data_IF_949993217786
#
_entry.id   IF_949993217786
#
_cell.length_a   1.000
_cell.length_b   1.000
_cell.length_c   1.000
_cell.angle_alpha   90.00
_cell.angle_beta   90.00
_cell.angle_gamma   90.00
#
_symmetry.space_group_name_H-M   'P 1'
#
loop_
_entity.id
_entity.type
_entity.pdbx_description
1 polymer ?
#
# COMPACT_ATOMS: atom_id res chain seq x y z
N UNK A 1 4.00 -4.89 -14.24
CA UNK A 1 2.82 -5.68 -14.17
C UNK A 1 1.83 -4.86 -14.13
N UNK A 2 1.07 -4.29 -14.53
CA UNK A 2 0.02 -3.56 -14.77
C UNK A 2 -1.06 -3.94 -15.62
N UNK A 3 -0.84 -4.94 -16.55
CA UNK A 3 -1.65 -5.27 -17.70
C UNK A 3 -2.47 -6.90 -17.42
N UNK A 4 -2.61 -7.44 -15.91
CA UNK A 4 -2.86 -8.38 -15.50
C UNK A 4 -4.65 -8.29 -15.44
N UNK A 5 -5.12 -6.58 -14.81
CA UNK A 5 -6.31 -6.85 -15.05
C UNK A 5 -7.09 -6.46 -15.95
N UNK A 6 -6.58 -6.30 -17.33
CA UNK A 6 -6.92 -6.27 -18.87
C UNK A 6 -7.82 -7.32 -19.05
N UNK A 7 -7.94 -8.33 -19.02
CA UNK A 7 -8.15 -9.66 -19.38
C UNK A 7 -8.57 -10.46 -17.98
N UNK A 8 -8.63 -9.78 -16.88
CA UNK A 8 -9.08 -10.52 -15.70
C UNK A 8 -10.79 -11.50 -15.99
N UNK A 9 -11.43 -10.89 -16.20
CA UNK A 9 -12.78 -11.18 -16.74
C UNK A 9 -12.47 -12.73 -17.43
N UNK A 10 -12.30 -12.57 -18.76
CA UNK A 10 -11.77 -13.59 -19.75
C UNK A 10 -10.76 -14.95 -18.61
N UNK A 11 -10.09 -14.48 -18.21
CA UNK A 11 -8.88 -15.43 -17.48
C UNK A 11 -9.61 -16.45 -16.27
N UNK A 12 -10.75 -15.57 -16.11
CA UNK A 12 -11.30 -15.97 -14.82
C UNK A 12 -12.75 -16.91 -15.61
N UNK A 13 -13.11 -16.81 -16.50
CA UNK A 13 -14.21 -17.31 -17.27
C UNK A 13 -14.03 -18.65 -17.76
N UNK A 14 -12.79 -18.49 -18.49
CA UNK A 14 -11.97 -19.86 -19.16
C UNK A 14 -11.76 -20.88 -17.75
N UNK A 15 -11.48 -20.38 -16.64
CA UNK A 15 -11.32 -21.32 -15.68
C UNK A 15 -12.57 -22.23 -14.92
N UNK A 16 -12.28 -23.49 -14.71
CA UNK A 16 -13.22 -24.35 -14.28
C UNK A 16 -13.53 -24.60 -12.50
N UNK A 17 -12.38 -23.49 -12.05
CA UNK A 17 -12.43 -23.68 -10.38
C UNK A 17 -12.87 -22.12 -10.05
N UNK A 18 -12.87 -21.00 -11.00
CA UNK A 18 -12.94 -19.69 -10.38
C UNK A 18 -14.44 -18.80 -10.74
N UNK A 19 -14.76 -18.54 -10.05
CA UNK A 19 -16.21 -17.24 -10.42
C UNK A 19 -15.93 -16.12 -9.94
N UNK A 20 -16.32 -14.88 -10.91
CA UNK A 20 -15.97 -13.51 -10.23
C UNK A 20 -17.57 -13.25 -9.61
N UNK A 21 -17.09 -12.77 -8.41
CA UNK A 21 -18.79 -12.64 -8.00
C UNK A 21 -19.26 -10.76 -8.80
N UNK A 22 -20.45 -10.75 -8.44
CA UNK A 22 -20.97 -9.32 -9.42
C UNK A 22 -20.85 -8.16 -8.16
N UNK A 23 -19.59 -7.66 -8.07
CA UNK A 23 -18.72 -6.66 -7.43
C UNK A 23 -17.78 -5.65 -8.04
N UNK A 24 -17.98 -4.81 -7.76
CA UNK A 24 -16.56 -3.75 -8.49
C UNK A 24 -15.51 -3.85 -8.07
N UNK A 25 -14.33 -4.39 -8.52
CA UNK A 25 -13.15 -4.67 -8.53
C UNK A 25 -12.33 -3.25 -8.62
N UNK A 26 -11.76 -2.67 -7.53
CA UNK A 26 -10.54 -1.51 -7.87
C UNK A 26 -9.18 -2.63 -7.97
N UNK A 27 -8.37 -1.91 -9.20
CA UNK A 27 -7.04 -2.34 -9.26
C UNK A 27 -6.01 -1.48 -8.55
N UNK A 28 -5.66 -2.27 -8.04
CA UNK A 28 -4.03 -1.53 -7.81
C UNK A 28 -2.80 -2.29 -7.09
N UNK A 29 -2.05 -1.36 -7.31
CA UNK A 29 -0.49 -1.97 -7.49
C UNK A 29 -0.22 -1.70 -5.53
N UNK A 30 0.82 -2.74 -5.00
CA UNK A 30 1.52 -2.01 -3.80
C UNK A 30 2.10 -0.68 -3.89
N UNK A 31 1.94 0.01 -3.16
CA UNK A 31 3.05 1.27 -3.14
C UNK A 31 4.36 0.66 -3.03
N UNK A 32 5.36 -0.65 -2.60
CA UNK A 32 6.58 -0.78 -2.91
C UNK A 32 6.69 -1.38 -4.09
N UNK A 33 5.62 -1.88 -4.77
CA UNK A 33 6.02 -1.97 -6.27
C UNK A 33 5.59 -1.08 -7.42
N UNK A 34 4.67 -0.44 -6.96
CA UNK A 34 4.50 0.93 -7.78
C UNK A 34 5.67 1.66 -8.80
N UNK A 35 6.68 1.69 -7.78
CA UNK A 35 8.12 2.65 -8.02
C UNK A 35 8.10 1.32 -9.29
N UNK A 36 8.14 0.49 -9.56
CA UNK A 36 8.94 -0.90 -10.57
C UNK A 36 8.11 -0.51 -11.98
N UNK A 37 7.29 0.19 -11.60
CA UNK A 37 6.38 0.47 -13.20
C UNK A 37 6.43 1.99 -13.76
N UNK A 38 5.87 2.05 -15.00
CA UNK A 38 5.49 3.59 -15.82
C UNK A 38 5.28 4.53 -14.62
N UNK A 39 5.51 5.33 -14.98
CA UNK A 39 5.14 7.11 -14.00
C UNK A 39 3.51 6.85 -14.09
N UNK A 40 3.01 6.67 -15.21
CA UNK A 40 1.55 6.75 -15.60
C UNK A 40 0.94 5.81 -14.34
N UNK A 41 1.65 4.73 -13.85
CA UNK A 41 0.81 4.11 -12.89
C UNK A 41 1.16 4.39 -11.59
N UNK A 42 1.74 5.53 -11.28
CA UNK A 42 1.97 5.74 -10.02
C UNK A 42 0.20 6.11 -9.34
N UNK A 43 -0.29 7.25 -10.00
CA UNK A 43 -1.79 7.69 -9.23
C UNK A 43 -2.89 6.82 -10.21
N UNK A 44 -2.55 6.26 -11.11
CA UNK A 44 -4.02 5.34 -11.30
C UNK A 44 -4.22 4.23 -10.71
N UNK A 45 -3.09 3.85 -10.08
CA UNK A 45 -2.98 2.10 -8.85
C UNK A 45 -2.45 2.35 -7.92
N UNK A 46 -1.48 3.03 -7.46
CA UNK A 46 -0.93 3.33 -6.35
C UNK A 46 -2.64 3.45 -5.11
N UNK A 47 -1.95 2.04 -3.75
CA UNK A 47 -3.16 2.13 -2.83
C UNK A 47 -3.11 3.07 -2.17
N UNK A 48 -2.21 4.49 -1.63
CA UNK A 48 -2.57 5.73 -1.38
C UNK A 48 -3.64 6.39 -2.22
N UNK A 49 -4.03 6.49 -3.51
CA UNK A 49 -4.57 7.35 -4.05
C UNK A 49 -5.65 6.60 -4.51
N UNK A 50 -6.34 5.33 -4.07
CA UNK A 50 -7.44 4.35 -3.73
C UNK A 50 -8.23 4.93 -2.49
N UNK A 51 -9.39 5.70 -2.58
CA UNK A 51 -10.49 5.70 -1.09
C UNK A 51 -10.35 4.44 -0.40
N UNK A 52 -9.93 4.29 0.56
CA UNK A 52 -10.56 2.49 1.35
C UNK A 52 -9.18 1.43 1.37
N UNK A 53 -8.57 2.10 0.12
CA UNK A 53 -7.35 1.26 0.19
C UNK A 53 -6.35 2.00 1.39
N UNK A 54 -6.01 0.52 2.18
CA UNK A 54 -4.70 0.97 3.07
C UNK A 54 -3.86 1.30 2.40
N UNK A 55 -2.82 2.40 2.93
CA UNK A 55 -1.53 2.87 2.10
C UNK A 55 -0.47 1.74 2.03
N UNK A 56 -0.24 0.68 3.11
CA UNK A 56 0.89 0.33 2.96
C UNK A 56 0.00 -1.24 3.75
N UNK A 57 -1.13 -1.57 4.42
CA UNK A 57 -1.47 -2.69 4.59
C UNK A 57 -1.99 -3.18 3.85
N UNK A 58 -1.43 -4.25 3.58
CA UNK A 58 -2.23 -5.41 2.08
C UNK A 58 -0.97 -5.93 1.49
N UNK A 59 0.24 -5.08 1.73
CA UNK A 59 1.65 -5.80 0.89
C UNK A 59 2.34 -6.19 1.49
N UNK A 60 2.28 -6.98 2.31
CA UNK A 60 2.99 -7.46 3.39
C UNK A 60 4.10 -8.64 3.36
N UNK A 61 3.51 -9.02 2.00
CA UNK A 61 4.40 -10.30 1.53
C UNK A 61 5.81 -10.21 1.19
N UNK A 62 6.03 -8.60 0.75
CA UNK A 62 8.01 -8.30 0.62
C UNK A 62 8.34 -7.88 1.96
N UNK A 63 7.88 -7.13 2.51
CA UNK A 63 8.52 -6.91 3.86
C UNK A 63 8.58 -8.19 5.17
N UNK A 64 8.01 -9.03 4.69
CA UNK A 64 8.27 -10.51 5.01
C UNK A 64 9.09 -11.44 4.73
N UNK A 65 9.31 -11.19 3.49
CA UNK A 65 10.63 -11.83 2.54
C UNK A 65 12.07 -11.48 3.28
N UNK A 66 11.83 -9.88 4.06
CA UNK A 66 13.57 -9.44 4.38
C UNK A 66 13.13 -10.44 5.65
N UNK A 67 12.64 -11.07 6.21
CA UNK A 67 12.97 -11.83 7.53
C UNK A 67 13.57 -13.05 7.27
N UNK A 68 13.20 -13.66 5.90
CA UNK A 68 13.59 -15.08 5.66
C UNK A 68 15.53 -14.47 4.92
N UNK A 69 15.17 -13.86 4.83
CA UNK A 69 17.49 -13.23 4.43
C UNK A 69 17.89 -13.53 5.33
N UNK A 70 17.48 -13.56 6.66
CA UNK A 70 17.95 -14.61 8.04
C UNK A 70 18.55 -15.72 7.88
N UNK A 71 17.36 -16.45 7.74
CA UNK A 71 17.37 -17.78 6.89
C UNK A 71 18.35 -18.10 5.73
N UNK A 72 18.59 -17.13 4.69
CA UNK A 72 18.78 -17.53 3.24
C UNK A 72 20.91 -18.09 3.26
N UNK A 73 21.29 -17.54 4.54
CA UNK A 73 22.80 -18.14 4.61
C UNK A 73 22.83 -19.23 5.11
N UNK A 74 21.61 -19.83 5.05
CA UNK A 74 21.83 -21.07 6.15
C UNK A 74 20.80 -22.26 5.13
N UNK A 75 20.47 -21.81 4.25
CA UNK A 75 19.43 -22.18 3.01
C UNK A 75 20.94 -22.75 1.58
N UNK A 76 22.10 -21.77 1.63
CA UNK A 76 23.15 -22.11 0.82
C UNK A 76 23.81 -23.61 0.99
N UNK A 77 23.75 -23.94 2.11
CA UNK A 77 24.51 -25.07 2.20
C UNK A 77 23.64 -26.41 2.09
N UNK A 78 22.76 -26.55 2.42
CA UNK A 78 21.53 -27.35 2.17
C UNK A 78 21.10 -28.23 1.39
N UNK A 79 20.75 -29.37 0.74
CA UNK A 79 20.35 -29.77 -0.43
C UNK A 79 18.97 -29.13 -0.95
N UNK A 80 18.38 -29.64 -1.99
CA UNK A 80 17.05 -28.30 -2.34
C UNK A 80 16.16 -29.08 -1.75
N UNK A 81 15.70 -30.29 -1.09
CA UNK A 81 14.91 -30.76 -0.53
C UNK A 81 14.51 -30.03 1.21
N UNK A 82 15.70 -30.23 1.91
CA UNK A 82 16.05 -29.49 2.82
C UNK A 82 15.73 -27.73 2.84
N UNK A 83 16.43 -27.64 1.65
CA UNK A 83 16.24 -26.05 1.50
C UNK A 83 14.49 -25.37 1.37
N UNK A 84 13.79 -26.38 0.79
CA UNK A 84 12.46 -26.07 0.58
C UNK A 84 11.35 -26.29 2.13
N UNK A 85 12.06 -27.60 2.60
CA UNK A 85 11.49 -27.54 3.89
C UNK A 85 11.12 -26.58 4.60
N UNK A 86 12.46 -25.92 5.05
CA UNK A 86 12.72 -25.10 5.71
C UNK A 86 12.34 -23.86 5.29
N UNK A 87 12.39 -23.50 4.22
CA UNK A 87 11.77 -22.08 3.66
C UNK A 87 10.34 -22.62 4.46
N UNK A 88 9.29 -23.64 3.85
CA UNK A 88 7.96 -23.80 4.52
C UNK A 88 7.49 -23.78 5.76
N UNK A 89 8.93 -24.21 6.78
CA UNK A 89 8.53 -24.16 8.23
C UNK A 89 8.81 -22.69 8.67
N UNK A 90 9.30 -21.67 8.06
CA UNK A 90 9.81 -20.66 8.33
C UNK A 90 8.50 -19.80 7.78
N UNK A 91 7.91 -20.15 6.63
CA UNK A 91 7.15 -19.01 5.62
C UNK A 91 5.62 -19.59 6.84
N UNK A 92 5.55 -20.69 6.97
CA UNK A 92 4.84 -21.12 7.88
C UNK A 92 4.17 -20.93 9.21
N UNK A 93 5.11 -20.69 9.69
CA UNK A 93 5.26 -20.20 10.95
C UNK A 93 5.06 -18.60 11.27
N UNK A 94 5.74 -17.45 10.38
CA UNK A 94 4.99 -16.25 10.22
C UNK A 94 3.63 -16.12 9.37
N UNK A 95 3.71 -16.85 8.78
CA UNK A 95 1.89 -16.65 8.49
C UNK A 95 1.10 -16.80 9.55
N UNK A 96 1.02 -18.28 10.51
CA UNK A 96 0.50 -18.79 11.64
C UNK A 96 0.75 -17.14 12.50
N UNK A 97 1.56 -16.96 12.77
CA UNK A 97 2.05 -15.43 14.12
C UNK A 97 1.35 -14.49 13.17
N UNK A 98 1.09 -14.14 11.73
CA UNK A 98 -0.13 -13.32 11.64
C UNK A 98 -1.30 -13.42 12.20
N UNK A 99 -1.70 -15.22 11.60
CA UNK A 99 -3.39 -15.40 11.68
C UNK A 99 -3.94 -14.97 12.95
N UNK A 100 -2.78 -15.27 13.88
CA UNK A 100 -3.06 -15.19 15.70
C UNK A 100 -3.20 -13.47 15.93
N UNK A 101 -1.87 -12.68 15.66
CA UNK A 101 -1.52 -12.04 15.66
C UNK A 101 -2.71 -10.62 15.00
N UNK A 102 -3.63 -11.05 13.95
CA UNK A 102 -4.15 -10.27 13.12
C UNK A 102 -5.14 -9.09 13.93
N UNK A 103 -5.53 -9.37 14.68
CA UNK A 103 -7.09 -9.11 15.57
C UNK A 103 -6.17 -8.07 16.65
N UNK A 104 -5.39 -8.45 17.40
CA UNK A 104 -4.44 -7.60 18.33
C UNK A 104 -4.24 -6.19 17.60
N UNK A 105 -2.99 -6.39 16.31
CA UNK A 105 -2.73 -5.71 15.33
C UNK A 105 -3.36 -4.41 15.11
N UNK A 106 -4.83 -5.60 14.76
CA UNK A 106 -5.85 -4.72 14.18
C UNK A 106 -6.68 -3.74 14.91
N UNK A 107 -6.83 -4.07 15.96
CA UNK A 107 -7.36 -3.09 16.86
C UNK A 107 -6.43 -2.07 17.86
N UNK A 108 -5.11 -2.83 18.29
CA UNK A 108 -4.23 -1.71 18.67
C UNK A 108 -3.88 -0.27 17.23
N UNK A 109 -3.71 -0.60 16.34
CA UNK A 109 -3.64 0.36 14.74
C UNK A 109 -4.92 1.39 15.16
N UNK A 110 -5.78 0.45 15.36
CA UNK A 110 -7.26 1.32 15.18
C UNK A 110 -7.45 2.31 16.47
N UNK A 111 -6.99 1.72 17.58
CA UNK A 111 -6.90 2.36 18.58
C UNK A 111 -5.69 4.03 18.36
N UNK A 112 -4.83 3.29 17.82
CA UNK A 112 -3.72 4.53 17.70
C UNK A 112 -4.43 5.66 16.48
N UNK A 113 -5.57 5.20 15.63
CA UNK A 113 -5.82 6.10 14.09
C UNK A 113 -6.67 6.84 15.37
N UNK A 114 -7.63 6.20 16.34
CA UNK A 114 -8.59 7.34 16.89
C UNK A 114 -7.43 8.52 17.93
N UNK A 115 -6.45 7.89 18.29
CA UNK A 115 -5.42 9.01 19.39
C UNK A 115 -5.18 10.01 18.31
N UNK A 116 -5.20 9.45 17.10
CA UNK A 116 -3.72 10.51 15.98
C UNK A 116 -4.72 11.26 14.95
N UNK A 117 -6.06 11.34 15.03
CA UNK A 117 -7.10 11.66 13.49
C UNK A 117 -6.84 13.53 14.41
N UNK A 118 -7.46 13.43 15.40
CA UNK A 118 -7.33 15.12 15.80
C UNK A 118 -5.98 15.84 14.95
N UNK A 119 -4.62 15.42 15.67
CA UNK A 119 -3.25 16.18 15.42
C UNK A 119 -3.56 16.07 13.71
N UNK A 120 -4.02 15.12 12.95
CA UNK A 120 -3.64 14.35 11.56
C UNK A 120 -4.52 16.06 11.08
N UNK A 121 -6.08 16.02 11.63
CA UNK A 121 -7.13 17.21 11.12
C UNK A 121 -6.29 18.29 11.03
N UNK A 122 -5.61 18.68 12.30
CA UNK A 122 -5.11 19.58 12.81
C UNK A 122 -4.11 20.36 11.54
N UNK A 123 -3.01 19.25 11.07
CA UNK A 123 -2.12 19.30 10.42
C UNK A 123 -2.75 19.95 8.97
N UNK A 124 -3.45 18.90 8.98
CA UNK A 124 -4.54 19.33 7.38
C UNK A 124 -5.29 20.43 6.87
N UNK A 125 -5.95 20.80 8.47
CA UNK A 125 -6.19 21.98 8.54
C UNK A 125 -5.41 23.47 8.66
N UNK A 126 -4.39 23.50 9.21
CA UNK A 126 -3.24 24.33 8.95
C UNK A 126 -2.27 24.30 7.81
N UNK A 127 -2.68 23.40 7.15
CA UNK A 127 -2.00 23.24 5.37
C UNK A 127 -3.13 24.24 4.25
N UNK A 128 -4.63 23.95 4.86
CA UNK A 128 -5.65 24.34 3.97
C UNK A 128 -5.67 25.85 4.39
N UNK A 129 -5.64 26.39 5.42
CA UNK A 129 -6.00 27.46 5.79
C UNK A 129 -5.09 29.19 4.70
N UNK A 130 -3.56 28.19 4.51
CA UNK A 130 -2.82 29.51 3.98
C UNK A 130 -3.26 29.47 2.25
N UNK A 131 -3.91 28.48 1.68
CA UNK A 131 -4.67 28.21 0.67
C UNK A 131 -5.85 28.70 0.44
N UNK A 132 -6.20 29.85 -0.84
CA UNK A 132 -7.59 30.26 -1.55
C UNK A 132 -8.36 29.23 -0.85
N UNK A 133 -9.31 29.74 -0.18
CA UNK A 133 -10.68 28.10 -0.31
C UNK A 133 -11.38 28.31 -1.35
N UNK A 134 -11.29 29.04 -2.55
CA UNK A 134 -11.78 28.43 -3.69
C UNK A 134 -10.89 27.71 -4.46
N UNK A 135 -9.88 27.72 -4.62
CA UNK A 135 -8.80 26.92 -5.09
C UNK A 135 -9.13 24.93 -4.32
N UNK A 136 -9.11 25.32 -2.81
CA UNK A 136 -9.45 23.86 -2.03
C UNK A 136 -10.25 23.60 -2.70
N UNK A 137 -11.66 24.11 -2.54
CA UNK A 137 -12.82 23.29 -3.07
C UNK A 137 -12.85 23.25 -4.32
N UNK A 138 -11.78 23.91 -5.30
CA UNK A 138 -12.06 23.41 -6.78
C UNK A 138 -10.79 21.40 -6.96
N UNK A 139 -9.97 21.81 -6.52
CA UNK A 139 -8.95 20.46 -6.13
C UNK A 139 -9.93 19.36 -5.38
N UNK A 140 -10.88 19.83 -4.27
CA UNK A 140 -11.55 18.48 -3.72
C UNK A 140 -12.58 18.29 -4.69
N UNK A 141 -13.44 18.88 -5.96
CA UNK A 141 -13.95 18.72 -6.07
C UNK A 141 -13.51 18.15 -7.55
N UNK A 142 -12.21 18.26 -7.72
CA UNK A 142 -11.33 17.15 -9.56
C UNK A 142 -10.86 16.30 -9.08
N UNK A 143 -10.34 16.24 -7.65
CA UNK A 143 -10.14 14.92 -7.23
C UNK A 143 -11.40 13.68 -7.54
N UNK A 144 -12.40 14.40 -6.42
CA UNK A 144 -13.60 13.51 -5.99
C UNK A 144 -14.14 12.71 -7.28
N UNK A 145 -14.11 14.05 -8.29
CA UNK A 145 -14.33 13.60 -9.84
C UNK A 145 -13.55 12.19 -10.46
N UNK A 146 -12.36 12.66 -10.16
CA UNK A 146 -11.36 11.36 -11.10
C UNK A 146 -11.59 10.40 -10.17
N UNK A 147 -11.64 10.19 -8.65
CA UNK A 147 -11.93 9.43 -8.07
C UNK A 147 -13.07 8.40 -8.37
N UNK A 148 -14.04 9.41 -8.64
CA UNK A 148 -15.33 8.42 -9.19
C UNK A 148 -15.09 7.74 -10.31
N UNK A 149 -14.63 8.36 -11.18
CA UNK A 149 -14.44 7.50 -12.42
C UNK A 149 -13.38 6.51 -13.20
N UNK A 150 -12.31 6.12 -11.39
CA UNK A 150 -11.08 5.62 -11.59
C UNK A 150 -11.18 4.56 -12.08
N UNK A 151 -12.04 3.67 -11.38
CA UNK A 151 -12.58 2.30 -11.76
C UNK A 151 -12.74 1.50 -13.53
N UNK A 152 -13.22 2.74 -13.87
CA UNK A 152 -13.08 2.36 -15.26
C UNK A 152 -11.98 3.33 -15.95
N UNK A 153 -11.37 4.51 -15.95
CA UNK A 153 -11.03 5.12 -16.63
C UNK A 153 -10.05 5.99 -15.38
N UNK A 154 -8.87 4.25 -15.53
CA UNK A 154 -7.45 5.06 -14.57
C UNK A 154 -6.91 6.56 -14.40
N UNK A 155 -7.04 6.64 -15.89
CA UNK A 155 -6.37 7.85 -16.47
C UNK A 155 -7.08 9.30 -15.83
N UNK A 156 -8.07 9.24 -15.25
CA UNK A 156 -8.64 10.16 -14.70
C UNK A 156 -7.94 10.63 -13.51
N UNK A 157 -7.12 9.92 -12.59
CA UNK A 157 -5.93 10.05 -11.67
C UNK A 157 -4.66 10.57 -12.03
N UNK A 158 -4.76 11.38 -13.76
CA UNK A 158 -3.68 11.62 -13.82
C UNK A 158 -3.62 13.40 -13.27
N UNK A 159 -4.69 13.63 -12.78
CA UNK A 159 -4.74 15.39 -12.41
C UNK A 159 -3.47 15.24 -11.26
N UNK A 160 -3.72 14.49 -10.52
CA UNK A 160 -2.93 14.01 -9.60
C UNK A 160 -1.32 14.20 -9.59
N UNK A 161 -0.81 14.13 -11.02
CA UNK A 161 0.21 14.64 -11.88
C UNK A 161 0.64 16.14 -11.69
N UNK A 162 1.21 16.36 -10.44
CA UNK A 162 1.67 17.85 -10.46
C UNK A 162 2.89 17.81 -11.45
N UNK A 163 2.78 18.13 -12.85
CA UNK A 163 3.80 19.16 -13.49
C UNK A 163 4.90 20.18 -12.99
N UNK A 164 6.06 19.53 -12.08
CA UNK A 164 6.96 20.57 -11.89
C UNK A 164 8.07 20.74 -12.54
N UNK A 165 7.76 21.90 -13.41
CA UNK A 165 9.09 21.87 -14.44
C UNK A 165 10.71 21.66 -13.89
N UNK A 166 11.17 21.16 -14.60
CA UNK A 166 12.27 20.28 -14.68
C UNK A 166 13.45 20.88 -13.50
N UNK A 167 13.51 22.25 -13.68
CA UNK A 167 14.17 23.44 -12.34
C UNK A 167 13.53 23.94 -11.30
N UNK A 168 12.29 23.34 -10.59
CA UNK A 168 11.73 24.41 -9.66
C UNK A 168 12.23 23.37 -8.18
N UNK A 169 13.17 23.36 -8.13
CA UNK A 169 13.41 22.66 -6.17
C UNK A 169 12.50 23.47 -5.26
N UNK A 170 11.81 22.50 -5.21
CA UNK A 170 10.64 21.85 -3.97
C UNK A 170 11.03 21.54 -3.03
N UNK A 171 11.46 22.48 -1.99
CA UNK A 171 12.25 21.86 -1.23
C UNK A 171 11.03 21.47 -0.29
N UNK A 172 10.68 19.86 -0.04
CA UNK A 172 10.11 19.42 0.54
C UNK A 172 10.42 20.08 2.11
N UNK A 173 9.38 20.43 2.93
CA UNK A 173 9.95 20.39 4.13
C UNK A 173 10.32 18.65 5.14
N UNK A 174 11.25 18.46 4.99
CA UNK A 174 11.88 17.75 5.91
C UNK A 174 10.39 17.22 6.78
N UNK A 175 9.98 15.85 6.50
CA UNK A 175 9.08 15.15 7.27
C UNK A 175 10.31 15.00 8.42
N UNK A 176 10.65 15.46 10.00
CA UNK A 176 11.07 14.92 10.96
C UNK A 176 10.61 13.29 11.62
N UNK A 177 11.72 13.01 11.55
CA UNK A 177 11.92 11.75 11.47
C UNK A 177 12.47 11.10 13.03
N UNK A 178 11.82 12.41 13.77
CA UNK A 178 11.59 12.25 14.97
C UNK A 178 10.26 11.48 15.85
N UNK A 179 9.78 11.03 15.23
CA UNK A 179 9.37 9.76 15.82
C UNK A 179 9.68 8.25 15.80
N UNK A 180 10.14 8.14 17.33
CA UNK A 180 10.65 6.97 17.54
C UNK A 180 10.30 5.69 17.84
N UNK A 181 9.68 5.50 15.88
CA UNK A 181 9.32 3.49 16.09
C UNK A 181 10.58 2.64 16.25
N UNK A 182 11.05 2.83 17.12
CA UNK A 182 11.67 1.53 17.81
C UNK A 182 10.55 1.18 18.68
N UNK A 183 10.51 -0.59 18.15
CA UNK A 183 9.50 -1.18 19.00
C UNK A 183 8.37 -1.46 18.25
N UNK A 184 8.09 -2.04 17.27
CA UNK A 184 6.55 -2.93 16.76
C UNK A 184 7.09 -4.19 16.34
N UNK A 185 8.58 -4.99 16.08
CA UNK A 185 8.61 -5.66 15.45
C UNK A 185 9.63 -6.57 16.62
N UNK A 186 9.34 -6.66 18.19
CA UNK A 186 10.22 -7.52 18.99
C UNK A 186 9.47 -9.34 18.96
N UNK A 187 9.67 -10.17 18.01
CA UNK A 187 9.24 -11.59 18.33
C UNK A 187 9.71 -12.24 19.81
N UNK A 188 10.45 -11.65 20.77
CA UNK A 188 10.79 -12.17 21.87
C UNK A 188 10.61 -10.42 22.72
N UNK A 189 9.69 -10.98 23.62
CA UNK A 189 9.04 -10.93 24.94
C UNK A 189 8.07 -11.77 25.60
N UNK A 190 9.19 -12.78 26.30
CA UNK A 190 8.14 -13.30 27.64
C UNK A 190 7.52 -12.53 28.87
#
# INVERSE_FOLDING_TARGET
MCQYHKKLKHRVSVNQYLEVPDIEIDKAIGLFHIHGHQDSCLFRYATTFIPGAAKINGEIMETLWAILNNISRASRTLMLAHCSEMYDDHMNDSNWKKQCGMVSHTTHKFEWVCNNVESSLEYYNKLTSVVDSAVVSKWTQEIEHAEAKRSKHPEAMDIMNTWVPKHTFIQFLDWDSDNNHKDIFSPYSR
#
